data_IF_606906361121
#
_entry.id   IF_606906361121
#
_cell.length_a   1.000
_cell.length_b   1.000
_cell.length_c   1.000
_cell.angle_alpha   90.00
_cell.angle_beta   90.00
_cell.angle_gamma   90.00
#
_symmetry.space_group_name_H-M   'P 1'
#
loop_
_entity.id
_entity.type
_entity.pdbx_description
1 polymer ?
#
# COMPACT_ATOMS: atom_id res chain seq x y z
N UNK A 1 -83.34 5.21 9.43
CA UNK A 1 -82.52 5.16 8.35
C UNK A 1 -81.63 6.07 9.17
N UNK A 2 -80.24 5.54 9.59
CA UNK A 2 -79.39 5.62 10.10
C UNK A 2 -77.82 6.53 9.69
N UNK A 3 -77.75 7.66 9.97
CA UNK A 3 -76.75 8.42 9.20
C UNK A 3 -75.43 8.10 9.54
N UNK A 4 -74.11 7.55 8.57
CA UNK A 4 -72.92 7.40 9.15
C UNK A 4 -71.86 7.94 9.91
N UNK A 5 -70.86 7.90 10.64
CA UNK A 5 -70.08 8.17 11.33
C UNK A 5 -69.12 8.69 10.72
N UNK A 6 -68.34 10.31 10.72
CA UNK A 6 -67.01 10.11 10.05
C UNK A 6 -65.87 10.39 11.15
N UNK A 7 -65.05 9.23 10.88
CA UNK A 7 -64.11 8.93 12.05
C UNK A 7 -63.14 9.93 11.56
N UNK A 8 -62.57 10.97 12.43
CA UNK A 8 -61.22 12.04 12.46
C UNK A 8 -59.91 11.40 11.97
N UNK A 9 -59.56 11.97 11.60
CA UNK A 9 -57.91 11.86 10.49
C UNK A 9 -56.36 11.39 11.46
N UNK A 10 -56.31 10.79 11.07
CA UNK A 10 -54.64 10.36 11.41
C UNK A 10 -53.46 11.50 10.91
N UNK A 11 -52.64 12.24 11.99
CA UNK A 11 -51.85 13.16 11.51
C UNK A 11 -50.21 12.15 11.21
N UNK A 12 -49.82 12.35 9.63
CA UNK A 12 -48.70 12.10 9.53
C UNK A 12 -47.41 11.77 10.38
N UNK A 13 -47.04 10.76 10.76
CA UNK A 13 -45.71 10.31 11.47
C UNK A 13 -44.32 11.22 11.07
N UNK A 14 -44.19 12.31 10.80
CA UNK A 14 -43.10 13.29 11.01
C UNK A 14 -42.07 12.18 11.53
N UNK A 15 -41.44 11.92 10.45
CA UNK A 15 -39.59 11.22 10.85
C UNK A 15 -38.84 11.76 11.10
N UNK A 16 -38.46 12.57 12.30
CA UNK A 16 -38.10 13.40 12.74
C UNK A 16 -36.37 12.71 13.21
N UNK A 17 -35.85 11.77 12.39
CA UNK A 17 -34.80 11.92 12.16
C UNK A 17 -33.37 12.66 11.97
N UNK A 18 -32.53 13.17 13.00
CA UNK A 18 -31.99 14.63 12.48
C UNK A 18 -31.28 13.84 11.34
N UNK A 19 -30.81 14.83 10.53
CA UNK A 19 -29.97 14.72 9.03
C UNK A 19 -28.75 14.21 10.18
N UNK A 20 -27.75 13.48 9.21
CA UNK A 20 -26.29 12.88 9.38
C UNK A 20 -25.98 13.65 9.44
N UNK A 21 -24.87 13.98 10.52
CA UNK A 21 -23.96 15.30 10.96
C UNK A 21 -23.29 15.31 9.69
N UNK A 22 -23.00 16.12 9.19
CA UNK A 22 -21.95 16.67 7.72
C UNK A 22 -20.70 16.41 8.25
N UNK A 23 -20.04 15.82 7.35
CA UNK A 23 -18.88 15.41 8.24
C UNK A 23 -17.77 16.39 8.23
N UNK A 24 -17.04 17.07 9.31
CA UNK A 24 -16.39 18.18 9.39
C UNK A 24 -15.94 18.64 8.32
N UNK A 25 -15.63 20.03 7.82
CA UNK A 25 -14.56 20.19 6.65
C UNK A 25 -13.12 20.78 7.10
N UNK A 26 -13.47 20.92 8.63
CA UNK A 26 -12.10 21.67 8.73
C UNK A 26 -11.66 21.37 9.88
N UNK A 27 -10.79 20.91 10.43
CA UNK A 27 -10.00 20.38 11.71
C UNK A 27 -8.76 20.82 12.17
N UNK A 28 -8.47 20.92 13.52
CA UNK A 28 -7.37 21.37 14.03
C UNK A 28 -6.08 20.44 13.37
N UNK A 29 -4.65 21.04 12.99
CA UNK A 29 -3.65 20.07 12.78
C UNK A 29 -3.17 19.98 13.55
N UNK A 30 -2.16 18.62 13.69
CA UNK A 30 -1.69 18.30 15.25
C UNK A 30 -0.37 18.11 14.64
N UNK A 31 0.63 18.80 15.18
CA UNK A 31 1.91 18.15 14.94
C UNK A 31 3.38 18.12 16.37
N UNK A 32 2.17 17.16 16.78
CA UNK A 32 3.07 16.86 18.30
C UNK A 32 4.13 15.42 17.72
N UNK A 33 4.90 14.70 18.43
CA UNK A 33 5.39 13.31 17.65
C UNK A 33 4.89 12.06 17.76
N UNK A 34 3.31 12.33 18.70
CA UNK A 34 2.40 11.32 18.62
C UNK A 34 1.54 11.07 17.52
N UNK A 35 1.03 12.69 16.72
CA UNK A 35 0.78 12.82 15.83
C UNK A 35 1.35 12.80 14.73
N UNK A 36 2.49 12.71 14.20
CA UNK A 36 3.39 12.43 13.36
C UNK A 36 4.02 11.02 13.09
N UNK A 37 3.98 10.18 14.04
CA UNK A 37 4.15 8.57 14.78
C UNK A 37 2.80 7.87 13.66
N UNK A 38 1.96 9.08 14.28
CA UNK A 38 0.13 8.41 13.33
C UNK A 38 -0.01 8.57 11.90
N UNK A 39 0.91 9.71 11.50
CA UNK A 39 0.67 9.77 10.25
C UNK A 39 1.91 8.67 9.44
N UNK A 40 3.11 8.28 9.98
CA UNK A 40 3.57 7.83 9.57
C UNK A 40 3.30 6.10 9.16
N UNK A 41 2.58 5.76 10.29
CA UNK A 41 1.81 4.24 10.27
C UNK A 41 0.74 4.49 8.84
N UNK A 42 -0.06 5.53 8.62
CA UNK A 42 -1.14 5.32 7.76
C UNK A 42 -0.62 5.14 6.51
N UNK A 43 0.92 6.13 6.31
CA UNK A 43 1.68 6.18 5.14
C UNK A 43 1.75 4.63 4.89
N UNK A 44 2.94 4.06 5.97
CA UNK A 44 2.81 2.34 5.61
C UNK A 44 1.99 1.47 5.35
N UNK A 45 0.87 1.62 5.78
CA UNK A 45 -0.44 0.89 5.60
C UNK A 45 -0.73 1.04 4.16
N UNK A 46 -0.86 2.39 3.68
CA UNK A 46 -1.49 2.80 2.00
C UNK A 46 0.10 1.88 1.39
N UNK A 47 0.81 1.79 1.94
CA UNK A 47 2.24 1.23 0.92
C UNK A 47 1.69 -0.47 0.88
N UNK A 48 1.24 -0.52 2.21
CA UNK A 48 1.25 -2.10 1.99
C UNK A 48 -0.10 -2.69 1.25
N UNK A 49 -1.03 -1.89 0.99
CA UNK A 49 -2.18 -1.73 0.76
C UNK A 49 -1.95 -1.76 -1.05
N UNK A 50 -0.79 -1.04 -1.62
CA UNK A 50 -0.40 -0.88 -2.88
C UNK A 50 0.18 -2.08 -3.26
N UNK A 51 1.16 -2.78 -2.34
CA UNK A 51 2.14 -4.04 -2.46
C UNK A 51 0.60 -4.96 -2.70
N UNK A 52 -0.67 -5.41 -2.05
CA UNK A 52 -1.31 -6.15 -2.23
C UNK A 52 -1.98 -6.19 -3.26
N UNK A 53 -2.56 -4.85 -4.06
CA UNK A 53 -3.22 -4.61 -5.19
C UNK A 53 -2.25 -4.95 -6.47
N UNK A 54 -1.26 -4.65 -6.17
CA UNK A 54 -0.17 -4.71 -7.61
C UNK A 54 -0.44 -6.64 -7.20
N UNK A 55 0.16 -7.47 -6.38
CA UNK A 55 -0.06 -8.47 -6.66
C UNK A 55 -1.54 -9.33 -6.46
N UNK A 56 -2.70 -8.36 -6.21
CA UNK A 56 -3.56 -9.14 -6.65
C UNK A 56 -3.88 -8.89 -8.58
N UNK A 57 -3.53 -8.22 -9.29
CA UNK A 57 -3.28 -7.65 -10.67
C UNK A 57 -2.06 -8.81 -11.68
N UNK A 58 -1.09 -8.84 -10.38
CA UNK A 58 0.11 -9.79 -10.89
C UNK A 58 -0.67 -11.59 -10.73
N UNK A 59 -1.27 -11.84 -10.07
CA UNK A 59 -1.98 -13.14 -10.44
C UNK A 59 -3.17 -12.83 -11.21
N UNK A 60 -3.71 -11.98 -11.41
CA UNK A 60 -4.36 -11.78 -12.68
C UNK A 60 -4.10 -11.93 -14.42
N UNK A 61 -3.16 -11.38 -14.16
CA UNK A 61 -1.56 -11.20 -15.48
C UNK A 61 -1.33 -12.27 -15.82
N UNK A 62 -0.67 -13.14 -14.64
CA UNK A 62 -0.12 -14.19 -15.12
C UNK A 62 -0.51 -15.39 -15.40
N UNK A 63 -1.73 -15.43 -15.46
CA UNK A 63 -2.96 -16.34 -15.95
C UNK A 63 -3.06 -16.79 -17.38
N UNK A 64 -2.95 -17.88 -17.93
CA UNK A 64 -2.68 -18.50 -19.26
C UNK A 64 -3.70 -17.94 -20.01
N UNK A 65 -2.74 -16.75 -21.26
CA UNK A 65 -3.56 -16.04 -21.89
C UNK A 65 -2.94 -16.60 -23.38
N UNK A 66 -3.90 -16.69 -24.70
CA UNK A 66 -3.17 -16.90 -26.35
C UNK A 66 -2.50 -16.18 -26.32
N UNK A 67 -2.21 -14.71 -26.24
CA UNK A 67 -1.65 -13.80 -26.39
C UNK A 67 -0.04 -14.14 -25.80
N UNK A 68 0.24 -14.82 -24.94
CA UNK A 68 1.23 -15.13 -23.47
C UNK A 68 0.55 -13.56 -22.65
N UNK A 69 1.72 -13.78 -21.35
CA UNK A 69 0.95 -12.70 -20.34
C UNK A 69 2.33 -11.43 -21.39
N UNK A 70 1.30 -10.55 -20.22
CA UNK A 70 1.55 -8.78 -20.98
C UNK A 70 3.04 -8.67 -19.89
N UNK A 71 4.57 -9.19 -20.06
CA UNK A 71 5.38 -8.66 -19.74
C UNK A 71 5.89 -7.32 -19.02
N UNK A 72 4.97 -6.22 -19.63
CA UNK A 72 5.63 -4.93 -19.08
C UNK A 72 4.53 -4.67 -18.10
N UNK A 73 4.00 -5.25 -18.30
CA UNK A 73 2.39 -5.09 -17.40
C UNK A 73 2.87 -5.62 -15.75
N UNK A 74 3.13 -6.57 -16.00
CA UNK A 74 4.25 -7.59 -14.76
C UNK A 74 5.05 -6.70 -14.57
N UNK A 75 6.06 -6.48 -15.40
CA UNK A 75 7.35 -5.60 -14.82
C UNK A 75 6.85 -4.45 -13.59
N UNK A 76 5.58 -3.67 -14.42
CA UNK A 76 5.01 -2.30 -14.01
C UNK A 76 4.57 -2.62 -12.34
N UNK A 77 3.85 -3.95 -11.91
CA UNK A 77 3.17 -4.18 -11.49
C UNK A 77 4.16 -4.49 -9.81
N UNK A 78 4.94 -5.39 -10.55
CA UNK A 78 6.18 -6.46 -9.68
C UNK A 78 6.90 -5.08 -9.25
N UNK A 79 7.81 -4.32 -9.97
CA UNK A 79 8.35 -2.87 -9.70
C UNK A 79 7.56 -2.26 -8.50
N UNK A 80 6.54 -1.89 -8.91
CA UNK A 80 5.75 -0.89 -7.99
C UNK A 80 5.04 -1.89 -6.30
N UNK A 81 5.38 -2.83 -6.48
CA UNK A 81 5.15 -3.36 -5.59
C UNK A 81 6.28 -3.78 -4.82
N UNK A 82 7.50 -3.94 -5.17
CA UNK A 82 9.25 -4.24 -4.46
C UNK A 82 9.16 -3.14 -3.43
N UNK A 83 9.07 -2.09 -4.59
CA UNK A 83 9.47 -0.20 -4.11
C UNK A 83 8.18 0.16 -2.89
N UNK A 84 7.30 -0.43 -2.96
CA UNK A 84 6.12 0.09 -1.99
C UNK A 84 6.37 -0.65 -0.38
N UNK A 85 6.75 -2.20 -0.99
CA UNK A 85 7.05 -2.96 0.38
C UNK A 85 8.48 -2.26 0.84
N UNK A 86 9.66 -2.30 0.15
CA UNK A 86 10.62 -2.11 0.57
C UNK A 86 10.66 -0.17 1.01
N UNK A 87 10.08 1.05 0.72
CA UNK A 87 9.55 2.12 1.94
C UNK A 87 8.58 1.77 3.26
N UNK A 88 8.37 0.84 3.48
CA UNK A 88 7.69 0.25 4.20
C UNK A 88 8.94 0.18 5.62
N UNK A 89 10.54 -0.27 4.86
CA UNK A 89 11.17 -0.45 5.90
C UNK A 89 12.57 0.44 6.17
N UNK A 90 11.93 1.62 4.78
CA UNK A 90 13.01 2.52 5.45
C UNK A 90 12.75 3.42 6.23
N UNK A 91 13.86 3.67 6.81
CA UNK A 91 14.16 4.75 7.88
C UNK A 91 13.43 6.05 7.12
N UNK A 92 12.62 6.27 7.67
CA UNK A 92 12.21 7.62 6.96
C UNK A 92 12.77 9.02 7.94
N UNK A 93 12.59 10.12 7.72
CA UNK A 93 12.78 11.15 8.48
C UNK A 93 12.83 10.93 9.90
N UNK A 94 11.77 10.15 10.39
CA UNK A 94 11.56 10.34 11.82
C UNK A 94 11.62 8.63 12.37
N UNK A 95 12.53 8.17 11.67
CA UNK A 95 12.64 6.81 11.85
C UNK A 95 11.85 5.38 12.40
N UNK A 96 10.25 5.71 11.75
CA UNK A 96 9.40 5.04 12.17
C UNK A 96 8.89 3.72 10.88
N UNK A 97 9.76 3.43 10.30
CA UNK A 97 9.80 2.12 9.28
C UNK A 97 9.34 0.48 10.23
N UNK A 98 8.96 -0.04 9.72
CA UNK A 98 8.81 -1.52 9.98
C UNK A 98 10.52 -2.18 10.02
N UNK A 99 10.27 -3.07 10.90
CA UNK A 99 11.88 -4.03 10.98
C UNK A 99 11.16 -5.21 10.81
N UNK A 100 12.68 -6.10 10.92
CA UNK A 100 12.49 -7.60 11.02
C UNK A 100 11.31 -8.14 12.00
N UNK A 101 11.35 -7.68 13.37
CA UNK A 101 10.39 -8.03 14.40
C UNK A 101 9.42 -8.09 13.72
N UNK A 102 8.70 -7.05 13.45
CA UNK A 102 7.54 -6.80 12.43
C UNK A 102 7.09 -7.95 11.46
N UNK A 103 7.71 -8.29 10.44
CA UNK A 103 8.38 -9.43 9.66
C UNK A 103 7.70 -10.87 10.65
N UNK A 104 8.40 -10.61 11.85
CA UNK A 104 8.38 -12.02 12.64
C UNK A 104 7.51 -12.21 13.34
N UNK A 105 6.59 -10.90 13.70
CA UNK A 105 5.21 -10.59 14.21
C UNK A 105 4.09 -11.24 13.64
N UNK A 106 4.27 -11.17 11.99
CA UNK A 106 3.16 -11.61 11.31
C UNK A 106 2.88 -13.37 11.58
N UNK A 107 3.94 -13.92 12.05
CA UNK A 107 3.65 -15.92 12.65
C UNK A 107 3.05 -16.31 11.51
N UNK A 108 3.68 -15.92 10.03
CA UNK A 108 3.80 -16.52 8.54
C UNK A 108 5.10 -17.87 8.60
N UNK A 109 4.25 -18.99 8.32
CA UNK A 109 5.35 -20.29 8.43
C UNK A 109 6.31 -20.04 6.90
N UNK A 110 7.62 -20.65 7.52
CA UNK A 110 8.54 -21.09 6.58
C UNK A 110 9.57 -19.95 6.45
N UNK A 111 10.84 -19.62 5.74
CA UNK A 111 11.56 -19.00 5.80
C UNK A 111 10.78 -17.25 5.30
N UNK A 112 10.42 -16.49 5.95
CA UNK A 112 9.33 -15.14 6.04
C UNK A 112 10.85 -14.17 5.80
N UNK A 113 11.44 -14.36 6.91
CA UNK A 113 13.08 -13.32 6.83
C UNK A 113 13.37 -13.47 5.53
N UNK A 114 13.87 -14.32 5.15
CA UNK A 114 15.10 -14.54 3.56
C UNK A 114 14.05 -14.09 2.83
N UNK A 115 12.59 -14.33 2.75
CA UNK A 115 11.88 -14.16 1.38
C UNK A 115 11.54 -12.21 1.38
N UNK A 116 11.38 -11.92 2.91
CA UNK A 116 11.96 -10.32 3.22
C UNK A 116 13.17 -9.82 2.18
N UNK A 117 14.16 -10.17 3.05
CA UNK A 117 15.73 -9.77 2.57
C UNK A 117 15.97 -9.73 1.03
N UNK A 118 15.03 -11.30 0.12
CA UNK A 118 15.04 -10.72 -1.04
C UNK A 118 14.85 -10.14 -1.56
N UNK A 119 13.59 -9.73 -1.24
CA UNK A 119 13.14 -8.46 -1.46
C UNK A 119 13.45 -6.79 -1.46
N UNK A 120 14.13 -6.98 -1.04
CA UNK A 120 15.04 -5.87 -0.22
C UNK A 120 16.16 -5.78 -1.36
N UNK A 121 17.04 -6.79 -1.31
CA UNK A 121 18.13 -7.14 -2.48
C UNK A 121 17.55 -7.15 -3.89
N UNK A 122 16.33 -7.21 -4.10
CA UNK A 122 15.45 -7.43 -5.29
C UNK A 122 15.32 -5.60 -5.86
N UNK A 123 14.39 -4.83 -4.59
CA UNK A 123 14.87 -3.56 -5.01
C UNK A 123 15.95 -2.77 -5.34
N UNK A 124 16.94 -3.30 -4.59
CA UNK A 124 17.98 -2.49 -4.51
C UNK A 124 18.73 -2.42 -6.33
N UNK A 125 18.53 -3.90 -7.08
CA UNK A 125 18.64 -3.90 -8.08
C UNK A 125 17.93 -3.46 -9.18
N UNK A 126 16.50 -3.08 -8.55
CA UNK A 126 15.85 -2.26 -9.33
C UNK A 126 15.60 -0.59 -9.23
N UNK A 127 16.52 -0.08 -8.63
CA UNK A 127 16.96 1.06 -8.06
C UNK A 127 18.18 1.30 -8.61
N UNK A 128 18.91 0.35 -9.07
CA UNK A 128 20.32 0.65 -9.51
C UNK A 128 20.59 1.28 -10.90
N UNK A 129 21.27 2.53 -11.22
CA UNK A 129 21.18 3.44 -12.18
C UNK A 129 22.17 2.60 -13.33
N UNK A 130 22.89 1.90 -12.82
CA UNK A 130 24.05 1.12 -13.62
C UNK A 130 23.64 -0.01 -14.37
N UNK A 131 23.28 -0.87 -13.75
CA UNK A 131 22.31 -2.47 -13.66
C UNK A 131 21.24 -2.58 -14.44
N UNK A 132 20.92 -3.10 -15.51
CA UNK A 132 19.39 -3.33 -16.42
C UNK A 132 19.03 -4.58 -15.12
N UNK A 133 17.37 -4.48 -15.06
CA UNK A 133 16.96 -5.02 -13.94
C UNK A 133 16.47 -5.98 -14.94
N UNK A 134 16.02 -6.38 -16.17
CA UNK A 134 15.80 -7.10 -17.15
C UNK A 134 16.61 -8.10 -17.78
N UNK A 135 17.83 -7.63 -18.15
CA UNK A 135 18.95 -8.53 -18.57
C UNK A 135 20.37 -8.53 -18.64
N UNK A 136 20.78 -9.31 -18.58
CA UNK A 136 22.66 -8.39 -18.47
C UNK A 136 23.12 -9.37 -19.47
N UNK A 137 23.92 -8.19 -19.62
CA UNK A 137 24.57 -8.38 -21.40
C UNK A 137 26.38 -8.36 -20.82
N UNK A 138 26.92 -9.61 -22.00
CA UNK A 138 28.37 -10.06 -21.96
C UNK A 138 29.06 -9.71 -23.05
N UNK A 139 30.08 -9.45 -23.37
CA UNK A 139 30.91 -9.28 -24.48
C UNK A 139 32.03 -10.10 -24.80
N UNK A 140 32.21 -10.59 -25.98
CA UNK A 140 33.50 -11.42 -25.77
C UNK A 140 34.02 -11.30 -27.15
N UNK A 141 35.31 -11.60 -27.40
CA UNK A 141 36.29 -11.39 -28.62
C UNK A 141 36.12 -13.01 -29.35
N UNK A 142 35.96 -13.17 -30.20
CA UNK A 142 36.78 -14.86 -30.95
C UNK A 142 37.95 -14.45 -31.67
N UNK A 143 38.70 -15.54 -31.19
CA UNK A 143 40.29 -15.57 -32.18
C UNK A 143 40.71 -16.48 -32.91
N UNK A 144 41.20 -16.43 -34.04
CA UNK A 144 41.47 -16.98 -35.23
C UNK A 144 42.64 -18.01 -34.58
N UNK A 145 43.07 -19.33 -35.45
CA UNK A 145 44.28 -20.04 -35.06
C UNK A 145 45.19 -19.44 -34.59
N UNK A 146 45.89 -18.31 -34.65
CA UNK A 146 47.05 -17.41 -34.43
C UNK A 146 46.80 -16.91 -33.26
N UNK A 147 45.45 -16.63 -32.41
CA UNK A 147 45.13 -15.92 -31.17
C UNK A 147 44.90 -14.84 -31.58
N UNK A 148 44.91 -14.02 -32.62
CA UNK A 148 44.68 -12.48 -32.59
C UNK A 148 42.95 -12.62 -32.67
N UNK A 149 42.28 -11.52 -32.41
CA UNK A 149 40.97 -11.25 -32.19
C UNK A 149 40.03 -11.06 -34.00
N UNK A 150 39.80 -12.00 -34.43
CA UNK A 150 38.93 -11.77 -35.06
C UNK A 150 37.44 -11.43 -35.35
N UNK A 151 36.77 -11.32 -34.20
CA UNK A 151 35.06 -10.74 -33.93
C UNK A 151 35.33 -10.65 -32.52
N UNK A 152 33.57 -9.75 -32.49
CA UNK A 152 33.32 -9.72 -31.08
C UNK A 152 31.89 -10.51 -31.06
N UNK A 153 31.46 -11.11 -30.05
CA UNK A 153 30.38 -11.18 -30.22
C UNK A 153 29.82 -10.22 -28.70
N UNK A 154 28.34 -10.30 -28.70
CA UNK A 154 27.46 -9.64 -27.64
C UNK A 154 26.39 -10.90 -27.46
N UNK A 155 26.37 -10.94 -26.13
CA UNK A 155 25.21 -12.40 -25.93
C UNK A 155 24.58 -11.38 -24.72
N UNK A 156 23.55 -11.73 -24.52
CA UNK A 156 22.49 -11.31 -23.65
C UNK A 156 21.92 -12.53 -23.00
N UNK A 157 21.47 -12.05 -21.88
CA UNK A 157 20.43 -13.21 -21.10
C UNK A 157 19.67 -12.06 -20.07
N UNK A 158 18.43 -12.93 -20.40
CA UNK A 158 17.35 -12.17 -19.44
C UNK A 158 16.91 -12.89 -17.96
N UNK A 159 16.49 -12.04 -16.79
CA UNK A 159 16.10 -12.66 -15.85
C UNK A 159 15.22 -13.83 -15.94
N UNK A 160 15.42 -14.40 -15.03
CA UNK A 160 13.73 -15.56 -14.76
C UNK A 160 12.31 -14.44 -14.90
N UNK A 161 11.44 -15.07 -15.59
CA UNK A 161 10.27 -14.54 -15.83
C UNK A 161 9.54 -14.56 -14.25
N UNK A 162 8.68 -14.05 -13.75
CA UNK A 162 8.07 -13.43 -12.43
C UNK A 162 7.14 -15.06 -12.64
N UNK A 163 7.07 -15.50 -11.20
CA UNK A 163 6.10 -16.58 -10.98
C UNK A 163 5.39 -16.01 -10.39
N UNK A 164 3.68 -16.89 -10.00
CA UNK A 164 2.75 -17.13 -9.63
C UNK A 164 3.23 -17.09 -7.87
N UNK A 165 4.10 -18.19 -7.55
CA UNK A 165 4.48 -18.77 -6.13
C UNK A 165 4.97 -17.44 -5.60
N UNK A 166 6.04 -16.67 -6.36
CA UNK A 166 6.49 -15.56 -5.47
C UNK A 166 5.74 -13.77 -5.27
N UNK A 167 4.35 -14.06 -6.29
CA UNK A 167 3.47 -13.20 -6.18
C UNK A 167 2.66 -13.32 -4.82
N UNK A 168 2.03 -14.79 -4.69
CA UNK A 168 1.36 -14.96 -3.65
C UNK A 168 1.98 -15.22 -2.31
N UNK A 169 3.69 -15.29 -2.18
CA UNK A 169 4.27 -15.44 -1.21
C UNK A 169 4.60 -13.86 -0.49
N UNK A 170 4.48 -12.21 -1.60
CA UNK A 170 4.62 -11.42 -1.41
C UNK A 170 3.55 -10.61 -0.42
N UNK A 171 2.13 -11.32 -1.31
CA UNK A 171 1.06 -11.02 -1.21
C UNK A 171 0.87 -11.19 0.38
N UNK A 172 1.05 -12.49 1.11
CA UNK A 172 0.68 -13.07 2.51
C UNK A 172 1.76 -12.41 2.82
N UNK A 173 3.09 -12.19 3.14
CA UNK A 173 3.61 -11.16 3.92
C UNK A 173 3.17 -9.79 3.98
N UNK A 174 2.68 -9.46 2.75
CA UNK A 174 2.16 -7.72 2.85
C UNK A 174 1.12 -7.94 3.95
N UNK A 175 0.14 -8.65 3.40
CA UNK A 175 -1.15 -8.95 4.11
C UNK A 175 -1.27 -8.88 5.67
N UNK A 176 0.00 -9.92 5.82
CA UNK A 176 0.29 -10.33 7.36
C UNK A 176 0.93 -8.86 8.23
N UNK A 177 1.79 -8.38 7.39
CA UNK A 177 2.35 -6.47 7.96
C UNK A 177 0.79 -5.75 8.15
N UNK A 178 0.06 -6.13 6.94
CA UNK A 178 -1.04 -4.52 7.67
C UNK A 178 -1.63 -4.95 8.56
N UNK A 179 -2.06 -6.45 9.33
CA UNK A 179 -2.54 -6.73 10.44
C UNK A 179 -1.56 -5.89 11.76
N UNK A 180 -0.30 -5.70 11.54
CA UNK A 180 0.77 -5.78 12.85
C UNK A 180 0.37 -3.90 12.26
N UNK A 181 0.67 -3.11 10.85
CA UNK A 181 0.18 -2.15 11.22
C UNK A 181 -0.59 -1.60 12.27
N UNK A 182 -1.98 -2.21 11.45
CA UNK A 182 -3.55 -1.62 12.17
C UNK A 182 -3.32 -1.76 13.51
N UNK A 183 -2.98 -3.01 14.13
CA UNK A 183 -2.71 -2.47 15.35
C UNK A 183 -1.90 -1.46 16.16
N UNK A 184 -0.79 -1.30 15.33
CA UNK A 184 -0.01 0.02 15.86
C UNK A 184 -0.82 1.34 15.79
N UNK A 185 -1.24 0.88 14.70
CA UNK A 185 -1.91 2.64 14.19
C UNK A 185 -3.26 2.69 15.39
N UNK A 186 -4.30 1.77 15.28
CA UNK A 186 -5.03 1.90 16.48
C UNK A 186 -4.69 2.03 17.76
N UNK A 187 -3.44 1.72 18.00
CA UNK A 187 -2.83 2.03 19.69
C UNK A 187 -2.45 3.66 19.91
N UNK A 188 -1.84 3.78 18.34
CA UNK A 188 -1.08 5.15 18.18
C UNK A 188 -2.29 6.57 18.28
N UNK A 189 -3.45 6.04 17.87
CA UNK A 189 -4.46 7.14 17.91
C UNK A 189 -5.27 7.10 18.86
N UNK A 190 -5.04 5.93 19.90
CA UNK A 190 -5.58 6.23 21.60
C UNK A 190 -4.61 7.24 22.59
N UNK A 191 -3.37 6.69 21.74
CA UNK A 191 -2.49 7.79 21.89
C UNK A 191 -2.71 9.01 21.99
N UNK A 192 -2.62 9.62 20.88
CA UNK A 192 -3.06 11.12 19.90
C UNK A 192 -4.51 11.36 21.19
N UNK A 193 -5.43 10.55 21.02
CA UNK A 193 -6.70 10.85 21.43
C UNK A 193 -6.56 11.36 22.84
N UNK A 194 -5.83 10.91 23.64
CA UNK A 194 -6.04 10.79 24.76
C UNK A 194 -4.87 12.01 25.10
N UNK A 195 -3.94 11.96 24.42
CA UNK A 195 -3.05 13.44 24.30
C UNK A 195 -3.81 14.78 24.42
N UNK A 196 -4.97 15.00 23.16
CA UNK A 196 -5.45 15.87 22.56
C UNK A 196 -6.79 16.15 23.78
N UNK A 197 -7.38 14.94 24.10
CA UNK A 197 -8.10 15.22 24.71
C UNK A 197 -7.75 16.35 26.24
N UNK A 198 -6.34 15.42 26.84
CA UNK A 198 -6.03 16.64 28.50
C UNK A 198 -5.36 18.09 27.95
N UNK A 199 -5.64 18.57 26.36
CA UNK A 199 -5.26 19.71 25.78
C UNK A 199 -6.44 20.80 26.65
N UNK A 200 -5.99 21.49 27.03
CA UNK A 200 -6.94 22.77 27.48
C UNK A 200 -7.40 23.18 26.14
N UNK A 201 -8.81 23.79 26.50
CA UNK A 201 -9.56 23.95 24.96
C UNK A 201 -9.25 25.62 24.74
N UNK A 202 -8.17 26.50 24.88
CA UNK A 202 -7.69 27.53 24.61
C UNK A 202 -6.47 26.92 23.75
N UNK A 203 -5.34 26.38 24.26
CA UNK A 203 -4.45 25.86 24.08
C UNK A 203 -5.04 25.01 22.01
N UNK A 204 -5.86 24.00 22.30
CA UNK A 204 -6.29 23.40 21.50
C UNK A 204 -6.99 24.70 19.99
N UNK A 205 -7.63 25.67 20.63
CA UNK A 205 -8.55 26.62 19.88
C UNK A 205 -7.37 27.23 19.15
N UNK A 206 -5.65 27.43 19.58
CA UNK A 206 -4.75 28.04 19.19
C UNK A 206 -3.90 27.43 17.94
N UNK A 207 -4.77 26.05 17.93
CA UNK A 207 -3.71 24.83 16.49
C UNK A 207 -3.85 25.67 15.38
N UNK A 208 -3.32 25.46 14.33
CA UNK A 208 -3.43 25.89 13.05
C UNK A 208 -4.86 25.03 11.99
N UNK A 209 -5.58 26.23 11.58
CA UNK A 209 -6.91 25.04 10.64
C UNK A 209 -6.13 24.03 9.80
N UNK A 210 -6.34 22.68 9.53
CA UNK A 210 -6.77 22.56 8.40
C UNK A 210 -8.04 22.05 7.37
N UNK A 211 -7.86 22.36 6.11
CA UNK A 211 -9.32 21.90 5.48
C UNK A 211 -8.95 20.65 4.69
N UNK A 212 -10.22 19.63 5.41
CA UNK A 212 -10.51 18.34 4.65
C UNK A 212 -10.97 18.34 3.62
N UNK A 213 -10.26 18.08 2.37
CA UNK A 213 -10.93 17.80 0.89
C UNK A 213 -11.94 16.17 1.07
N UNK A 214 -13.53 16.87 1.24
CA UNK A 214 -13.92 15.57 0.48
C UNK A 214 -13.81 15.29 -0.62
N UNK A 215 -13.55 14.44 -1.39
CA UNK A 215 -13.81 13.59 -2.63
C UNK A 215 -15.18 13.47 -2.82
N UNK A 216 -15.16 13.92 -4.73
CA UNK A 216 -16.59 13.31 -4.69
C UNK A 216 -16.99 11.96 -4.65
N UNK A 217 -18.43 11.99 -3.66
CA UNK A 217 -19.19 11.13 -3.74
C UNK A 217 -19.65 10.11 -4.67
N UNK A 218 -18.95 8.98 -5.08
CA UNK A 218 -18.70 8.24 -5.96
C UNK A 218 -20.89 7.63 -5.98
N UNK A 219 -21.39 8.82 -6.76
CA UNK A 219 -22.76 8.80 -7.07
C UNK A 219 -22.88 6.99 -7.86
N UNK A 220 -23.08 6.30 -6.74
CA UNK A 220 -23.91 4.96 -7.32
C UNK A 220 -24.31 4.92 -8.58
N UNK A 221 -24.19 5.04 -9.65
CA UNK A 221 -25.22 4.72 -11.42
C UNK A 221 -25.43 3.42 -11.20
N UNK A 222 -26.82 3.07 -11.27
CA UNK A 222 -27.26 2.13 -11.65
C UNK A 222 -27.16 1.65 -12.76
N UNK A 223 -26.70 0.57 -13.07
CA UNK A 223 -26.77 0.05 -14.31
C UNK A 223 -26.99 -1.61 -14.38
#
# INVERSE_FOLDING_TARGET
MSTPEQRPPVPDASDDSPPPSAAPSVVRQLRSPASLALADLAALYEDLQTVLRCCERLVQELQPRPSGPDDLALEAYWTTAVLSYARCFAPGQRGTGLTEQDVTATGLPGDVLGWHRALLALRDRYADAAVNPRESFSVGASQDASGHAEGIAVASARQPPLDEVSVRQTGAVAFGLSKVVDEKLAAQQGVVFTAVAAMARPALDQLPLMHLVVGPEVASDPR
#
